data_IF_223335588733
#
_entry.id   IF_223335588733
#
_cell.length_a   1.000
_cell.length_b   1.000
_cell.length_c   1.000
_cell.angle_alpha   90.00
_cell.angle_beta   90.00
_cell.angle_gamma   90.00
#
_symmetry.space_group_name_H-M   'P 1'
#
loop_
_entity.id
_entity.type
_entity.pdbx_description
1 polymer ?
#
# COMPACT_ATOMS: atom_id res chain seq x y z
N UNK A 1 -19.93 -15.40 13.00
CA UNK A 1 -18.56 -15.26 11.66
C UNK A 1 -17.27 -15.26 12.48
N UNK A 2 -16.85 -15.42 13.99
CA UNK A 2 -16.28 -15.23 14.29
C UNK A 2 -14.67 -16.32 14.38
N UNK A 3 -14.82 -17.12 13.94
CA UNK A 3 -13.80 -18.19 13.95
C UNK A 3 -12.80 -18.32 13.14
N UNK A 4 -12.58 -17.02 11.88
CA UNK A 4 -11.60 -17.37 11.21
C UNK A 4 -10.49 -16.02 12.16
N UNK A 5 -10.91 -15.34 12.77
CA UNK A 5 -9.90 -14.30 13.56
C UNK A 5 -9.11 -14.65 14.43
N UNK A 6 -9.41 -15.92 15.49
CA UNK A 6 -8.29 -16.85 16.11
C UNK A 6 -7.37 -17.54 15.58
N UNK A 7 -7.56 -18.13 14.23
CA UNK A 7 -6.35 -18.53 13.16
C UNK A 7 -4.91 -17.97 12.80
N UNK A 8 -5.06 -16.94 13.23
CA UNK A 8 -3.61 -15.44 12.75
C UNK A 8 -3.07 -14.42 13.98
N UNK A 9 -3.75 -14.91 14.88
CA UNK A 9 -3.06 -14.08 15.85
C UNK A 9 -2.48 -12.50 15.67
N UNK A 10 -3.61 -11.92 14.79
CA UNK A 10 -3.14 -10.47 14.07
C UNK A 10 -5.04 -9.43 14.50
N UNK A 11 -4.29 -8.39 14.79
CA UNK A 11 -5.26 -7.06 14.99
C UNK A 11 -6.29 -6.87 13.84
N UNK A 12 -7.99 -6.78 13.84
CA UNK A 12 -8.71 -6.59 13.10
C UNK A 12 -8.41 -5.46 12.42
N UNK A 13 -7.56 -4.41 12.62
CA UNK A 13 -7.38 -3.52 11.87
C UNK A 13 -5.94 -3.99 10.86
N UNK A 14 -5.25 -4.92 11.46
CA UNK A 14 -4.02 -5.52 10.42
C UNK A 14 -4.89 -6.51 9.71
N UNK A 15 -5.79 -7.21 9.60
CA UNK A 15 -6.57 -7.85 8.73
C UNK A 15 -7.83 -7.31 7.23
N UNK A 16 -7.82 -6.48 7.76
CA UNK A 16 -8.49 -5.15 6.32
C UNK A 16 -7.02 -4.92 5.83
N UNK A 17 -5.67 -4.66 5.91
CA UNK A 17 -4.86 -4.19 5.34
C UNK A 17 -3.98 -5.57 4.48
N UNK A 18 -4.05 -6.48 5.41
CA UNK A 18 -3.33 -7.41 4.82
C UNK A 18 -4.33 -8.22 3.65
N UNK A 19 -5.58 -8.22 3.96
CA UNK A 19 -6.66 -8.75 3.04
C UNK A 19 -6.68 -7.75 1.77
N UNK A 20 -6.39 -6.61 2.02
CA UNK A 20 -6.26 -5.90 0.49
C UNK A 20 -5.27 -6.09 0.06
N UNK A 21 -4.34 -5.84 0.38
CA UNK A 21 -3.13 -6.35 -0.60
C UNK A 21 -2.99 -7.63 -0.91
N UNK A 22 -3.16 -9.17 -0.43
CA UNK A 22 -3.40 -9.92 -1.07
C UNK A 22 -4.26 -10.36 -2.20
N UNK A 23 -5.13 -9.58 -2.06
CA UNK A 23 -6.15 -9.57 -3.58
C UNK A 23 -5.66 -8.47 -4.19
N UNK A 24 -4.93 -7.97 -4.01
CA UNK A 24 -4.38 -6.94 -4.95
C UNK A 24 -2.98 -7.84 -5.61
N UNK A 25 -2.71 -8.49 -4.24
CA UNK A 25 -1.03 -9.15 -5.14
C UNK A 25 -1.71 -10.23 -6.25
N UNK A 26 -2.84 -11.09 -5.60
CA UNK A 26 -3.19 -12.13 -6.52
C UNK A 26 -3.98 -12.02 -8.36
N UNK A 27 -4.91 -11.00 -7.69
CA UNK A 27 -5.53 -10.68 -8.85
C UNK A 27 -5.28 -9.25 -9.98
N UNK A 28 -4.74 -8.51 -9.38
CA UNK A 28 -3.97 -7.75 -10.02
C UNK A 28 -2.21 -7.22 -10.60
N UNK A 29 -1.54 -8.35 -9.56
CA UNK A 29 0.22 -8.09 -9.49
C UNK A 29 0.70 -9.54 -9.36
N UNK A 30 0.52 -10.10 -10.64
CA UNK A 30 1.62 -11.27 -10.90
C UNK A 30 2.63 -11.78 -10.53
N UNK A 31 3.25 -10.72 -11.14
CA UNK A 31 4.93 -10.80 -11.23
C UNK A 31 5.21 -10.24 -9.68
N UNK A 32 4.52 -9.13 -8.92
CA UNK A 32 4.79 -8.78 -7.58
C UNK A 32 4.81 -10.29 -6.90
N UNK A 33 3.68 -10.61 -7.04
CA UNK A 33 3.49 -11.87 -6.07
C UNK A 33 4.35 -13.17 -6.37
N UNK A 34 4.92 -13.24 -8.09
CA UNK A 34 5.90 -14.16 -8.37
C UNK A 34 7.28 -14.25 -7.73
N UNK A 35 7.66 -12.92 -7.98
CA UNK A 35 8.99 -11.75 -7.12
C UNK A 35 9.18 -12.40 -5.41
N UNK A 36 8.10 -12.22 -4.70
CA UNK A 36 7.72 -12.90 -3.69
C UNK A 36 8.03 -13.82 -3.15
N UNK A 37 7.22 -14.61 -4.01
CA UNK A 37 7.45 -16.54 -3.46
C UNK A 37 8.56 -16.63 -4.07
N UNK A 38 9.56 -16.04 -5.13
CA UNK A 38 11.31 -16.15 -5.66
C UNK A 38 11.71 -16.11 -3.73
N UNK A 39 11.03 -15.19 -3.14
CA UNK A 39 12.32 -14.54 -2.44
C UNK A 39 13.16 -13.25 -2.43
N UNK A 40 12.64 -12.95 -3.71
CA UNK A 40 13.48 -11.73 -4.59
C UNK A 40 12.88 -10.14 -4.12
N UNK A 41 12.07 -10.86 -3.60
CA UNK A 41 11.26 -9.35 -2.74
C UNK A 41 10.47 -9.93 -1.34
N UNK A 42 11.20 -8.84 -0.43
CA UNK A 42 10.19 -8.97 1.08
C UNK A 42 9.16 -8.62 0.79
N UNK A 43 8.14 -9.63 1.94
CA UNK A 43 6.85 -8.67 2.00
C UNK A 43 6.27 -7.05 2.14
N UNK A 44 7.81 -6.81 3.23
CA UNK A 44 7.88 -5.39 3.28
C UNK A 44 8.04 -4.43 1.71
N UNK A 45 8.90 -4.80 1.15
CA UNK A 45 8.96 -4.31 -0.08
C UNK A 45 7.83 -4.37 -1.39
N UNK A 46 7.33 -5.78 -1.56
CA UNK A 46 5.88 -6.28 -1.85
C UNK A 46 4.78 -4.82 -1.31
N UNK A 47 4.84 -4.75 -0.19
CA UNK A 47 3.69 -4.10 0.33
C UNK A 47 4.03 -2.58 -0.18
N UNK A 48 5.24 -2.16 -0.35
CA UNK A 48 5.44 -0.86 -0.57
C UNK A 48 4.94 -0.57 -2.45
N UNK A 49 5.45 -1.57 -3.07
CA UNK A 49 4.97 -1.17 -4.80
C UNK A 49 3.13 -1.57 -4.47
N UNK A 50 2.64 -2.38 -3.98
CA UNK A 50 0.82 -2.12 -4.19
C UNK A 50 0.62 -0.57 -3.21
N UNK A 51 1.09 -0.61 -2.29
CA UNK A 51 0.68 0.73 -2.26
C UNK A 51 0.75 1.68 -3.05
N UNK A 52 1.80 1.88 -3.37
CA UNK A 52 2.05 3.05 -4.72
C UNK A 52 1.18 2.79 -5.56
N UNK A 53 0.63 1.43 -6.24
CA UNK A 53 -0.21 1.06 -6.90
C UNK A 53 -1.80 1.21 -6.64
N UNK A 54 -1.89 1.69 -5.40
CA UNK A 54 -3.59 2.23 -5.09
C UNK A 54 -4.41 2.81 -5.60
N UNK A 55 -4.04 4.33 -6.28
CA UNK A 55 -4.15 5.18 -6.89
C UNK A 55 -4.64 4.51 -8.33
N UNK A 56 -3.80 3.75 -9.27
CA UNK A 56 -3.99 3.22 -10.48
C UNK A 56 -5.18 2.21 -10.20
N UNK A 57 -5.85 2.45 -11.53
CA UNK A 57 -6.91 1.99 -11.97
C UNK A 57 -6.24 0.54 -12.08
N UNK A 58 -7.32 -1.04 -12.54
CA UNK A 58 -6.61 -2.51 -12.97
C UNK A 58 -5.44 -2.32 -13.85
N UNK A 59 -5.63 -1.40 -14.87
CA UNK A 59 -5.04 -1.64 -15.81
C UNK A 59 -3.72 -1.14 -15.78
N UNK A 60 -3.61 0.17 -15.26
CA UNK A 60 -2.00 0.61 -14.94
C UNK A 60 -1.59 0.17 -13.75
N UNK A 61 -2.58 -0.31 -12.50
CA UNK A 61 -1.93 -1.39 -11.49
C UNK A 61 -0.79 -2.76 -12.91
N UNK A 62 -1.83 -3.29 -13.39
CA UNK A 62 -1.05 -4.16 -14.04
C UNK A 62 0.31 -4.06 -15.31
N UNK A 63 -0.04 -2.35 -15.59
CA UNK A 63 1.42 -1.91 -16.00
C UNK A 63 2.55 -1.53 -14.95
N UNK A 64 2.19 -1.13 -13.99
CA UNK A 64 2.99 -0.98 -12.72
C UNK A 64 3.68 -2.20 -12.53
N UNK A 65 2.76 -3.48 -12.57
CA UNK A 65 3.64 -4.82 -12.06
C UNK A 65 4.41 -5.01 -12.51
N UNK A 66 3.97 -5.20 -14.16
CA UNK A 66 5.16 -5.67 -15.06
C UNK A 66 6.23 -4.98 -14.92
N UNK A 67 6.17 -3.56 -14.90
CA UNK A 67 7.22 -3.11 -15.87
C UNK A 67 8.82 -2.87 -14.03
N UNK A 68 7.82 -3.01 -12.69
CA UNK A 68 8.60 -3.26 -11.87
C UNK A 68 8.78 -4.67 -11.91
N UNK A 69 8.30 -6.06 -11.75
CA UNK A 69 8.78 -7.32 -11.66
C UNK A 69 8.54 -7.87 -12.79
N UNK A 70 8.34 -7.69 -13.89
CA UNK A 70 8.65 -9.02 -15.26
C UNK A 70 9.91 -8.97 -15.19
N UNK A 71 10.92 -8.25 -15.13
CA UNK A 71 12.27 -8.47 -15.34
C UNK A 71 12.70 -8.64 -14.16
N UNK A 72 12.93 -9.85 -12.87
CA UNK A 72 13.26 -10.56 -11.49
C UNK A 72 14.45 -9.64 -11.55
N UNK A 73 15.25 -9.98 -12.21
CA UNK A 73 16.79 -9.55 -11.74
C UNK A 73 17.05 -8.07 -11.41
N UNK A 74 16.02 -7.10 -12.12
CA UNK A 74 16.42 -5.93 -12.08
C UNK A 74 16.01 -5.40 -10.33
N UNK A 75 15.93 -6.32 -9.86
CA UNK A 75 15.27 -6.11 -8.21
C UNK A 75 16.03 -6.64 -7.35
N UNK A 76 17.48 -7.48 -8.03
CA UNK A 76 18.24 -7.91 -6.57
C UNK A 76 19.45 -6.86 -6.53
N UNK A 77 19.68 -6.36 -5.31
CA UNK A 77 20.36 -4.99 -4.83
C UNK A 77 19.71 -4.22 -4.28
N UNK A 78 18.38 -4.55 -4.42
CA UNK A 78 17.64 -3.09 -4.67
C UNK A 78 17.22 -3.18 -2.87
N UNK A 79 17.43 -1.81 -1.76
CA UNK A 79 16.99 -1.70 -0.87
C UNK A 79 15.41 -0.59 -1.10
N UNK A 80 14.67 -0.61 0.53
CA UNK A 80 13.30 -0.38 0.51
C UNK A 80 13.17 0.82 -0.24
N UNK A 81 13.98 1.88 0.16
CA UNK A 81 13.54 3.10 -0.28
C UNK A 81 13.81 3.50 -2.03
N UNK A 82 14.69 2.30 -2.85
CA UNK A 82 14.88 2.46 -3.77
C UNK A 82 13.36 1.13 -4.64
N UNK A 83 12.95 0.61 -4.23
CA UNK A 83 11.67 -0.41 -4.73
C UNK A 83 10.65 0.90 -4.59
N UNK A 84 10.50 1.63 -3.88
CA UNK A 84 9.55 2.71 -3.09
C UNK A 84 10.09 4.02 -4.50
N UNK A 85 10.76 4.36 -4.72
CA UNK A 85 11.06 5.45 -5.62
C UNK A 85 10.64 5.32 -6.63
N UNK A 86 11.17 3.56 -7.44
CA UNK A 86 10.98 3.62 -9.21
C UNK A 86 9.82 3.43 -8.76
N UNK A 87 8.63 2.24 -8.44
CA UNK A 87 7.28 2.08 -7.85
C UNK A 87 6.45 3.46 -7.73
N UNK A 88 6.57 4.78 -7.08
CA UNK A 88 6.36 6.10 -7.64
C UNK A 88 6.76 6.46 -8.57
N UNK A 89 7.86 6.55 -8.85
CA UNK A 89 7.90 7.11 -10.51
C UNK A 89 7.18 6.56 -11.69
N UNK A 90 7.14 5.30 -11.89
CA UNK A 90 6.11 4.45 -12.73
C UNK A 90 4.65 5.34 -12.19
N UNK A 91 4.31 5.08 -11.08
CA UNK A 91 2.88 5.39 -10.60
C UNK A 91 2.64 6.92 -11.40
N UNK A 92 3.34 7.37 -11.51
CA UNK A 92 3.42 8.87 -11.49
C UNK A 92 3.39 9.23 -13.19
N UNK A 93 3.67 8.47 -13.91
CA UNK A 93 4.04 8.26 -15.18
C UNK A 93 2.40 7.44 -15.82
N UNK A 94 2.21 6.72 -15.37
CA UNK A 94 0.95 6.27 -15.60
C UNK A 94 -0.50 6.94 -15.14
N UNK A 95 -0.17 7.37 -14.25
CA UNK A 95 -1.61 8.40 -13.62
C UNK A 95 -0.93 9.62 -13.07
N UNK A 96 -0.93 10.73 -13.95
CA UNK A 96 0.09 11.75 -13.01
C UNK A 96 -1.58 13.41 -12.51
N UNK A 97 -2.84 12.27 -12.79
CA UNK A 97 -3.89 13.07 -12.36
C UNK A 97 -3.94 12.32 -10.80
N UNK A 98 -4.52 11.09 -10.71
CA UNK A 98 -4.49 9.99 -9.62
C UNK A 98 -3.65 10.72 -8.24
N UNK A 99 -2.26 11.41 -8.44
CA UNK A 99 -1.54 12.24 -7.53
C UNK A 99 -2.14 13.29 -7.08
N UNK A 100 -2.69 14.33 -8.08
CA UNK A 100 -3.40 15.54 -7.94
C UNK A 100 -4.84 15.20 -7.13
N UNK A 101 -5.34 14.53 -7.31
CA UNK A 101 -6.90 13.52 -6.95
C UNK A 101 -6.17 13.16 -5.47
N UNK A 102 -5.30 12.66 -5.09
CA UNK A 102 -4.80 12.14 -3.60
C UNK A 102 -4.32 13.09 -3.09
N UNK A 103 -4.13 14.07 -3.53
CA UNK A 103 -3.59 15.59 -2.47
C UNK A 103 -4.65 16.22 -2.33
N UNK A 104 -5.54 16.06 -3.27
CA UNK A 104 -7.37 16.81 -2.92
C UNK A 104 -7.55 16.11 -1.97
N UNK A 105 -7.71 14.60 -1.78
CA UNK A 105 -8.08 13.81 -1.07
C UNK A 105 -7.74 13.84 0.31
N UNK A 106 -6.38 14.04 0.80
CA UNK A 106 -5.72 14.40 1.92
C UNK A 106 -6.03 15.83 2.54
N UNK A 107 -6.50 16.70 1.14
CA UNK A 107 -7.18 18.59 1.79
C UNK A 107 -8.44 17.86 1.99
N UNK A 108 -9.40 17.10 1.52
CA UNK A 108 -10.81 16.72 2.01
C UNK A 108 -11.21 15.82 3.51
N UNK A 109 -9.75 15.11 3.43
CA UNK A 109 -10.09 14.14 4.81
C UNK A 109 -9.03 15.01 5.91
N UNK A 110 -8.85 15.61 6.03
CA UNK A 110 -7.96 16.63 7.47
C UNK A 110 -9.33 17.11 8.30
N UNK A 111 -8.82 16.48 9.38
CA UNK A 111 -9.73 16.55 10.62
C UNK A 111 -9.45 16.43 11.93
N UNK A 112 -9.78 17.38 12.39
CA UNK A 112 -9.48 17.48 13.98
C UNK A 112 -10.73 16.60 14.70
N UNK A 113 -10.25 15.70 15.45
CA UNK A 113 -11.38 15.23 16.33
C UNK A 113 -10.82 15.13 18.15
N UNK A 114 -11.60 15.78 19.01
CA UNK A 114 -11.46 15.58 20.50
C UNK A 114 -12.43 14.47 21.32
N UNK A 115 -11.48 14.26 21.83
CA UNK A 115 -12.59 13.71 23.16
C UNK A 115 -12.27 13.49 24.57
N UNK A 116 -13.17 13.85 25.26
CA UNK A 116 -12.63 13.74 26.43
C UNK A 116 -11.93 12.80 27.26
N UNK A 117 -11.04 13.31 28.20
CA UNK A 117 -10.11 12.28 28.65
C UNK A 117 -10.34 12.75 30.48
N UNK A 118 -9.72 11.54 31.55
CA UNK A 118 -9.88 11.86 32.92
C UNK A 118 -9.34 13.10 33.57
N UNK A 119 -9.61 13.61 34.65
CA UNK A 119 -8.98 14.54 35.36
C UNK A 119 -8.87 16.03 34.66
N UNK A 120 -9.76 16.54 33.89
CA UNK A 120 -9.74 17.48 32.77
C UNK A 120 -9.00 17.84 31.51
N UNK A 121 -8.51 16.52 31.47
CA UNK A 121 -8.21 16.28 29.67
C UNK A 121 -8.46 15.81 28.86
N UNK A 122 -8.19 16.06 27.53
CA UNK A 122 -8.68 16.11 26.43
C UNK A 122 -8.06 15.32 25.39
N UNK A 123 -8.35 14.28 24.78
CA UNK A 123 -7.49 13.65 23.26
C UNK A 123 -7.99 14.63 22.40
N UNK A 124 -6.77 15.19 21.39
CA UNK A 124 -6.78 16.01 20.14
C UNK A 124 -5.80 14.91 19.44
N UNK A 125 -6.68 14.70 18.17
CA UNK A 125 -6.13 13.74 17.28
C UNK A 125 -6.46 14.56 15.97
N UNK A 126 -5.19 14.67 15.33
CA UNK A 126 -5.07 15.40 14.11
C UNK A 126 -4.48 14.70 12.69
N UNK A 127 -5.55 14.78 11.53
CA UNK A 127 -4.91 14.36 10.72
C UNK A 127 -4.38 15.60 9.25
N UNK A 128 -3.25 15.66 9.59
CA UNK A 128 -2.98 16.85 8.53
C UNK A 128 -1.97 16.26 7.37
N UNK A 129 -1.87 17.29 6.10
CA UNK A 129 -1.50 16.57 5.31
C UNK A 129 0.37 16.85 5.08
#
# INVERSE_FOLDING_TARGET
SSEIALARRDSPNRGGRHLGFARALVHDMPHTLAALHAGLLSEWRATLIVRESACLDIDDRRTLDARMCAEQATLEGKGDKRIEADAKAIAYELDPHAIVDRAVRAESERTVTTRPAPDNMVYLTALLP
#
